data_IF_925378998882
#
_entry.id   IF_925378998882
#
_cell.length_a   1.000
_cell.length_b   1.000
_cell.length_c   1.000
_cell.angle_alpha   90.00
_cell.angle_beta   90.00
_cell.angle_gamma   90.00
#
_symmetry.space_group_name_H-M   'P 1'
#
loop_
_entity.id
_entity.type
_entity.pdbx_description
1 polymer ?
#
# COMPACT_ATOMS: atom_id res chain seq x y z
N UNK A 1 -4.83 35.84 38.78
CA UNK A 1 -6.05 34.82 38.60
C UNK A 1 -6.19 34.17 37.56
N UNK A 2 -5.22 33.28 36.52
CA UNK A 2 -5.45 32.98 35.37
C UNK A 2 -6.17 31.55 35.29
N UNK A 3 -7.34 31.45 34.78
CA UNK A 3 -8.33 30.34 34.77
C UNK A 3 -7.38 29.15 33.64
N UNK A 4 -7.14 27.91 34.30
CA UNK A 4 -7.05 27.19 33.27
C UNK A 4 -7.97 26.21 32.34
N UNK A 5 -8.34 27.27 30.69
CA UNK A 5 -9.15 26.55 30.30
C UNK A 5 -8.52 24.93 29.83
N UNK A 6 -9.78 24.20 30.25
CA UNK A 6 -9.88 22.69 29.79
C UNK A 6 -9.14 22.52 28.47
N UNK A 7 -8.04 21.75 27.95
CA UNK A 7 -8.13 21.09 26.61
C UNK A 7 -8.22 19.74 26.70
N UNK A 8 -10.16 19.41 26.74
CA UNK A 8 -10.48 18.47 26.42
C UNK A 8 -11.38 18.62 25.27
N UNK A 9 -10.31 17.64 24.25
CA UNK A 9 -11.64 17.57 23.07
C UNK A 9 -10.39 17.07 21.75
N UNK A 10 -9.84 15.98 22.11
CA UNK A 10 -8.97 15.10 20.77
C UNK A 10 -8.76 13.90 21.41
N UNK A 11 -9.94 13.13 21.96
CA UNK A 11 -10.35 11.68 22.45
C UNK A 11 -11.67 11.47 21.08
N UNK A 12 -11.72 11.97 20.03
CA UNK A 12 -13.19 11.42 19.13
C UNK A 12 -12.77 10.26 18.15
N UNK A 13 -11.81 9.70 18.68
CA UNK A 13 -12.02 8.25 17.19
C UNK A 13 -11.54 7.05 17.98
N UNK A 14 -11.54 7.02 19.03
CA UNK A 14 -12.54 5.55 20.06
C UNK A 14 -13.00 5.21 19.73
N UNK A 15 -12.90 3.79 18.99
CA UNK A 15 -14.32 3.12 18.87
C UNK A 15 -15.48 2.61 20.18
N UNK A 16 -16.42 2.98 20.12
CA UNK A 16 -16.81 2.54 21.85
C UNK A 16 -17.69 1.13 21.22
N UNK A 17 -17.55 0.19 22.03
CA UNK A 17 -17.72 -1.12 22.25
C UNK A 17 -17.41 -1.86 21.04
N UNK A 18 -17.92 -3.15 20.68
CA UNK A 18 -17.90 -4.39 19.16
C UNK A 18 -18.13 -3.40 17.94
N UNK A 19 -18.81 -2.66 17.89
CA UNK A 19 -19.08 -1.64 16.81
C UNK A 19 -17.63 -1.04 16.19
N UNK A 20 -16.59 -1.96 15.82
CA UNK A 20 -15.33 -1.16 14.77
C UNK A 20 -15.74 -0.50 13.92
N UNK A 21 -16.55 -0.34 13.02
CA UNK A 21 -16.91 -0.22 11.61
C UNK A 21 -17.80 1.34 11.74
N UNK A 22 -17.54 2.11 11.64
CA UNK A 22 -18.67 3.63 11.45
C UNK A 22 -19.69 3.40 9.71
N UNK A 23 -20.69 3.05 10.06
CA UNK A 23 -21.35 2.71 8.71
C UNK A 23 -21.74 4.42 8.04
N UNK A 24 -21.59 5.15 8.63
CA UNK A 24 -21.54 6.80 8.52
C UNK A 24 -20.33 7.31 7.88
N UNK A 25 -19.54 6.47 7.91
CA UNK A 25 -17.90 6.64 7.37
C UNK A 25 -17.48 6.61 6.13
N UNK A 26 -16.42 7.27 5.41
CA UNK A 26 -16.52 6.92 4.09
C UNK A 26 -15.28 5.88 4.05
N UNK A 27 -15.77 4.93 2.78
CA UNK A 27 -14.89 3.87 2.53
C UNK A 27 -13.55 4.17 1.46
N UNK A 28 -12.83 3.97 1.60
CA UNK A 28 -11.48 3.79 0.84
C UNK A 28 -11.84 2.93 -0.15
N UNK A 29 -11.88 3.69 -1.51
CA UNK A 29 -12.11 2.50 -3.03
C UNK A 29 -10.62 2.60 -3.16
N UNK A 30 -9.92 3.90 -3.54
CA UNK A 30 -8.60 3.66 -4.04
C UNK A 30 -7.91 4.91 -3.86
N UNK A 31 -6.34 3.96 -3.70
CA UNK A 31 -5.27 5.25 -3.91
C UNK A 31 -5.09 5.38 -5.48
N UNK A 32 -4.23 6.44 -5.90
CA UNK A 32 -3.55 6.59 -7.02
C UNK A 32 -2.32 7.05 -7.57
N UNK A 33 -1.92 6.32 -7.87
CA UNK A 33 -0.34 6.60 -8.09
C UNK A 33 0.07 6.77 -10.05
N UNK A 34 0.98 7.65 -9.93
CA UNK A 34 1.70 8.28 -11.50
C UNK A 34 2.79 7.41 -11.58
N UNK A 35 2.79 6.45 -12.69
CA UNK A 35 3.97 5.80 -12.56
C UNK A 35 4.45 5.75 -14.01
N UNK A 36 5.72 5.50 -14.39
CA UNK A 36 6.63 5.69 -15.68
C UNK A 36 5.90 4.62 -16.50
N UNK A 37 5.31 3.68 -16.41
CA UNK A 37 5.02 2.36 -17.46
C UNK A 37 4.08 1.94 -16.45
N UNK A 38 2.59 2.44 -16.31
CA UNK A 38 1.10 1.86 -15.87
C UNK A 38 1.41 -0.24 -16.55
N UNK A 39 1.46 0.01 -17.50
CA UNK A 39 0.79 -1.19 -17.97
C UNK A 39 1.93 -2.72 -17.71
N UNK A 40 3.47 -1.75 -17.67
CA UNK A 40 4.04 -3.46 -17.22
C UNK A 40 4.33 -3.05 -15.53
N UNK A 41 3.52 -1.95 -14.83
CA UNK A 41 3.71 -2.07 -13.05
C UNK A 41 2.33 -2.91 -13.16
N UNK A 42 1.81 -2.72 -13.99
CA UNK A 42 0.38 -3.79 -13.38
C UNK A 42 0.30 -5.19 -13.61
N UNK A 43 0.71 -5.50 -14.66
CA UNK A 43 1.64 -6.78 -14.98
C UNK A 43 2.59 -6.99 -13.99
N UNK A 44 3.27 -6.59 -13.57
CA UNK A 44 4.42 -7.29 -12.71
C UNK A 44 3.58 -7.36 -11.29
N UNK A 45 2.23 -6.47 -10.75
CA UNK A 45 2.04 -6.42 -9.32
C UNK A 45 0.56 -7.99 -9.84
N UNK A 46 0.09 -8.06 -10.64
CA UNK A 46 -0.81 -9.13 -10.96
C UNK A 46 0.10 -10.78 -11.06
N UNK A 47 1.16 -10.36 -11.40
CA UNK A 47 1.68 -11.88 -11.75
C UNK A 47 2.39 -12.39 -10.00
N UNK A 48 3.39 -10.83 -9.33
CA UNK A 48 3.95 -11.57 -8.50
C UNK A 48 3.17 -11.10 -6.64
N UNK A 49 1.90 -10.00 -6.63
CA UNK A 49 1.56 -9.91 -5.53
C UNK A 49 -0.20 -10.25 -5.87
N UNK A 50 -0.71 -10.89 -6.94
CA UNK A 50 -1.71 -11.60 -7.11
C UNK A 50 -2.87 -10.39 -7.01
N UNK A 51 -2.96 -9.25 -7.70
CA UNK A 51 -3.45 -8.18 -8.53
C UNK A 51 -4.12 -8.89 -9.52
N UNK A 52 -5.71 -8.49 -9.35
CA UNK A 52 -6.64 -8.38 -10.81
C UNK A 52 -7.07 -7.25 -11.15
N UNK A 53 -6.50 -7.19 -12.44
CA UNK A 53 -6.64 -5.96 -13.26
C UNK A 53 -8.47 -6.32 -13.84
N UNK A 54 -9.46 -4.82 -13.27
CA UNK A 54 -10.38 -4.89 -13.24
C UNK A 54 -10.96 -3.88 -14.41
N UNK A 55 -10.29 -2.77 -14.82
CA UNK A 55 -10.28 -1.92 -15.77
C UNK A 55 -9.03 -1.13 -16.08
N UNK A 56 -9.18 -1.34 -17.50
CA UNK A 56 -7.88 -0.53 -18.53
C UNK A 56 -8.23 0.14 -19.45
N UNK A 57 -7.30 1.75 -19.56
CA UNK A 57 -7.52 2.26 -20.72
C UNK A 57 -6.98 2.21 -21.76
N UNK A 58 -7.01 2.46 -23.19
CA UNK A 58 -6.15 1.87 -24.15
C UNK A 58 -6.22 3.56 -24.50
N UNK A 59 -5.62 4.45 -23.73
CA UNK A 59 -5.53 5.62 -23.86
C UNK A 59 -3.82 6.24 -23.59
N UNK A 60 -3.07 7.87 -23.85
CA UNK A 60 -1.73 7.72 -23.39
C UNK A 60 -1.87 7.56 -22.12
N UNK A 61 -2.83 7.64 -20.77
CA UNK A 61 -2.36 7.57 -19.93
C UNK A 61 -2.27 6.31 -19.09
N UNK A 62 -2.61 4.86 -19.89
CA UNK A 62 -3.12 3.75 -19.53
C UNK A 62 -3.66 3.50 -18.65
N UNK A 63 -4.45 4.28 -17.98
CA UNK A 63 -5.08 4.34 -17.04
C UNK A 63 -5.21 2.80 -16.59
N UNK A 64 -4.95 2.07 -15.34
CA UNK A 64 -5.13 0.75 -14.88
C UNK A 64 -5.42 0.71 -13.49
N UNK A 65 -6.81 0.22 -13.47
CA UNK A 65 -7.39 -0.42 -11.79
C UNK A 65 -7.22 -1.51 -11.66
N UNK A 66 -6.38 -2.05 -10.75
CA UNK A 66 -6.27 -3.44 -10.04
C UNK A 66 -6.83 -3.25 -8.61
N UNK A 67 -7.37 -4.79 -8.64
CA UNK A 67 -7.85 -5.24 -7.53
C UNK A 67 -7.53 -6.18 -6.50
N UNK A 68 -7.20 -5.57 -4.84
CA UNK A 68 -6.34 -6.89 -4.56
C UNK A 68 -6.92 -8.12 -4.50
N UNK A 69 -6.70 -9.11 -3.74
CA UNK A 69 -6.89 -10.43 -3.64
C UNK A 69 -8.46 -10.35 -2.03
N UNK A 70 -8.39 -9.39 -2.02
CA UNK A 70 -9.83 -9.04 -1.02
C UNK A 70 -10.59 -8.61 -2.05
N UNK A 71 -10.48 -8.12 -2.41
CA UNK A 71 -11.88 -7.61 -3.62
C UNK A 71 -11.93 -6.30 -3.11
N UNK A 72 -11.19 -5.76 -2.24
CA UNK A 72 -12.36 -4.19 -1.27
C UNK A 72 -10.96 -3.24 -1.53
N UNK A 73 -10.00 -3.21 -1.99
CA UNK A 73 -9.76 -1.68 -2.24
C UNK A 73 -8.54 -1.93 -3.72
N UNK A 74 -8.68 -1.62 -4.39
CA UNK A 74 -8.00 -0.86 -5.77
C UNK A 74 -7.26 -0.37 -5.69
N UNK A 75 -6.30 -0.35 -6.53
CA UNK A 75 -5.10 0.68 -6.89
C UNK A 75 -5.26 1.39 -7.96
N UNK A 76 -5.19 2.61 -8.04
CA UNK A 76 -5.03 3.33 -9.76
C UNK A 76 -3.95 3.74 -9.99
N UNK A 77 -3.72 3.00 -10.85
CA UNK A 77 -2.09 3.34 -11.62
C UNK A 77 -2.29 3.98 -13.08
N UNK A 78 -1.83 5.13 -13.18
CA UNK A 78 -1.93 6.18 -14.58
C UNK A 78 -0.25 6.38 -14.93
N UNK A 79 -0.14 7.10 -16.21
CA UNK A 79 0.48 8.05 -17.12
C UNK A 79 0.39 9.34 -16.76
N UNK A 80 0.44 10.28 -15.60
CA UNK A 80 -0.12 11.49 -15.54
C UNK A 80 0.51 12.47 -16.77
N UNK A 81 -0.81 13.40 -17.54
CA UNK A 81 -0.40 13.84 -18.73
C UNK A 81 0.05 15.27 -18.42
N UNK A 82 -0.31 15.93 -17.06
CA UNK A 82 0.30 17.07 -16.56
C UNK A 82 1.47 16.64 -16.29
N UNK A 83 2.51 15.59 -15.83
CA UNK A 83 3.66 15.65 -15.35
C UNK A 83 4.30 14.97 -16.83
N UNK A 84 5.76 15.45 -17.16
CA UNK A 84 6.36 14.85 -18.26
C UNK A 84 6.94 13.71 -17.58
N UNK A 85 7.10 13.81 -16.27
CA UNK A 85 8.17 13.02 -15.70
C UNK A 85 7.30 12.26 -14.40
N UNK A 86 7.20 10.89 -14.35
CA UNK A 86 6.88 10.03 -12.99
C UNK A 86 8.09 10.31 -11.83
N UNK A 87 7.30 10.41 -11.28
CA UNK A 87 8.23 10.29 -9.28
C UNK A 87 9.16 9.37 -9.54
N UNK A 88 10.21 9.51 -8.95
CA UNK A 88 11.66 8.67 -8.98
C UNK A 88 11.15 8.03 -7.68
N UNK A 89 10.40 6.87 -8.15
CA UNK A 89 10.24 6.23 -6.35
C UNK A 89 11.04 5.80 -5.87
N UNK A 90 12.12 5.25 -6.94
CA UNK A 90 13.16 4.61 -6.15
C UNK A 90 14.39 5.17 -5.13
N UNK A 91 14.60 6.65 -5.30
CA UNK A 91 15.41 7.48 -4.89
C UNK A 91 13.84 8.20 -3.62
N UNK A 92 13.23 8.01 -4.13
CA UNK A 92 12.54 8.40 -2.77
C UNK A 92 12.68 7.02 -1.07
N UNK A 93 12.48 7.75 -0.07
CA UNK A 93 12.87 7.41 1.07
C UNK A 93 10.93 6.92 1.20
N UNK A 94 11.07 4.86 1.68
CA UNK A 94 9.95 4.17 1.31
C UNK A 94 9.00 4.39 2.33
N UNK A 95 8.98 4.86 3.62
CA UNK A 95 8.21 5.47 4.37
C UNK A 95 7.42 6.81 3.67
N UNK A 96 8.01 7.28 2.65
CA UNK A 96 7.16 8.78 2.40
C UNK A 96 5.99 8.00 1.64
N UNK A 97 5.87 7.06 1.08
CA UNK A 97 4.80 6.16 0.40
C UNK A 97 5.12 4.64 0.32
N UNK A 98 4.70 3.89 0.91
CA UNK A 98 4.54 2.70 0.69
C UNK A 98 3.25 1.58 0.75
N UNK A 99 3.13 0.53 0.48
CA UNK A 99 1.79 -0.44 0.02
C UNK A 99 2.52 -1.18 0.65
N UNK A 100 1.75 -1.43 2.00
CA UNK A 100 1.63 -2.39 3.12
C UNK A 100 1.25 -4.02 2.47
N UNK A 101 1.67 -5.51 2.89
CA UNK A 101 1.00 -6.44 2.66
C UNK A 101 0.69 -7.73 3.77
N UNK A 102 -0.37 -8.08 4.22
CA UNK A 102 -0.27 -9.28 4.77
C UNK A 102 0.98 -10.56 4.30
N UNK A 103 1.75 -11.05 4.81
CA UNK A 103 2.63 -12.32 4.65
C UNK A 103 2.15 -13.01 5.54
N UNK A 104 2.39 -14.90 5.12
CA UNK A 104 2.50 -15.97 5.49
C UNK A 104 4.22 -16.00 6.37
N UNK A 105 4.64 -15.92 4.98
CA UNK A 105 6.21 -15.98 4.96
C UNK A 105 7.33 -14.85 4.32
N UNK A 106 7.44 -14.14 5.64
CA UNK A 106 8.33 -12.94 5.00
C UNK A 106 9.69 -13.42 4.16
N UNK A 107 10.48 -14.67 4.55
CA UNK A 107 11.65 -14.95 4.39
C UNK A 107 11.25 -15.36 2.60
N UNK A 108 10.09 -16.58 2.56
CA UNK A 108 9.91 -17.00 1.36
C UNK A 108 9.46 -15.44 0.23
N UNK A 109 8.68 -14.61 0.51
CA UNK A 109 8.27 -13.50 -0.01
C UNK A 109 9.56 -12.97 -0.44
N UNK A 110 10.63 -12.55 0.50
CA UNK A 110 11.44 -11.71 -0.11
C UNK A 110 12.56 -12.87 -1.11
N UNK A 111 12.63 -14.20 -0.71
CA UNK A 111 12.91 -14.96 -1.75
C UNK A 111 12.42 -14.84 -3.48
N UNK A 112 11.17 -15.35 -2.92
CA UNK A 112 10.26 -15.08 -4.27
C UNK A 112 10.57 -13.82 -4.91
N UNK A 113 10.27 -12.38 -4.93
CA UNK A 113 9.97 -11.65 -5.06
C UNK A 113 11.71 -10.66 -5.51
N UNK A 114 13.16 -10.76 -5.01
CA UNK A 114 13.91 -10.84 -5.76
C UNK A 114 13.97 -11.35 -7.04
N UNK A 115 14.14 -12.91 -6.98
CA UNK A 115 13.84 -13.72 -8.37
C UNK A 115 12.89 -12.92 -9.28
N UNK A 116 11.88 -12.36 -8.93
CA UNK A 116 10.80 -11.44 -9.92
C UNK A 116 11.12 -9.96 -9.81
N UNK A 117 12.13 -9.77 -9.64
CA UNK A 117 13.08 -8.06 -10.27
C UNK A 117 13.11 -7.56 -9.21
N UNK A 118 12.81 -7.65 -7.74
CA UNK A 118 12.41 -6.87 -6.82
C UNK A 118 13.59 -6.56 -6.22
N UNK A 119 13.66 -5.70 -5.11
CA UNK A 119 15.19 -5.27 -4.71
C UNK A 119 14.90 -5.18 -2.97
N UNK A 120 15.18 -5.27 -1.89
CA UNK A 120 15.10 -5.88 -0.34
C UNK A 120 15.78 -4.28 0.10
N UNK A 121 15.25 -3.48 1.06
CA UNK A 121 15.67 -2.28 1.30
C UNK A 121 15.92 -2.74 3.10
N UNK A 122 14.46 -3.25 3.69
CA UNK A 122 15.07 -3.52 5.09
C UNK A 122 14.30 -4.61 5.47
N UNK A 123 14.75 -5.75 6.10
CA UNK A 123 14.24 -6.73 7.25
C UNK A 123 14.48 -6.64 8.31
N UNK A 124 13.28 -6.56 9.36
CA UNK A 124 13.29 -6.27 10.72
C UNK A 124 12.56 -7.80 11.07
N UNK A 125 12.77 -8.23 12.29
CA UNK A 125 12.39 -9.48 13.03
C UNK A 125 12.12 -8.86 14.95
N UNK A 126 11.23 -9.11 15.33
CA UNK A 126 11.09 -8.82 16.60
C UNK A 126 9.94 -9.70 17.35
N UNK A 127 9.70 -10.19 18.61
CA UNK A 127 8.44 -10.57 18.87
C UNK A 127 7.29 -10.51 18.72
N UNK A 128 6.58 -11.50 18.01
CA UNK A 128 5.17 -10.73 17.27
C UNK A 128 4.89 -9.73 16.12
N UNK A 129 6.27 -9.73 15.47
CA UNK A 129 6.54 -8.79 14.06
C UNK A 129 7.51 -9.38 13.24
N UNK A 130 7.30 -9.66 12.02
CA UNK A 130 8.38 -9.71 11.27
C UNK A 130 7.89 -8.97 9.97
N UNK A 131 8.62 -8.32 9.32
CA UNK A 131 8.57 -7.12 8.26
C UNK A 131 9.72 -6.74 6.94
N UNK A 132 9.35 -6.81 5.73
CA UNK A 132 10.52 -6.95 5.10
C UNK A 132 9.63 -5.23 4.40
N UNK A 133 10.70 -4.35 4.21
CA UNK A 133 10.16 -3.27 2.89
C UNK A 133 11.11 -3.43 1.86
N UNK A 134 10.82 -3.81 0.59
CA UNK A 134 11.03 -3.95 -0.63
C UNK A 134 10.60 -2.83 -1.64
N UNK A 135 11.45 -3.12 -3.11
CA UNK A 135 11.19 -2.48 -4.05
C UNK A 135 10.76 -3.29 -4.93
N UNK A 136 9.60 -2.68 -5.79
CA UNK A 136 9.09 -3.50 -6.94
C UNK A 136 10.23 -2.88 -8.06
N UNK A 137 10.11 -3.87 -9.11
CA UNK A 137 11.37 -2.88 -10.71
C UNK A 137 10.97 -1.63 -11.12
N UNK A 138 9.28 -1.17 -10.77
CA UNK A 138 9.32 0.42 -10.60
C UNK A 138 9.92 1.43 -9.75
N UNK A 139 10.47 0.79 -8.96
CA UNK A 139 11.13 1.48 -7.60
C UNK A 139 9.94 1.20 -6.30
N UNK A 140 8.46 1.29 -6.58
CA UNK A 140 7.56 1.68 -5.43
C UNK A 140 7.85 0.76 -4.36
N UNK A 141 7.45 1.46 -3.24
CA UNK A 141 8.31 0.64 -1.95
C UNK A 141 6.99 0.34 -1.40
N UNK A 142 6.96 -1.13 -1.15
CA UNK A 142 6.12 -2.50 -0.81
C UNK A 142 6.77 -3.12 0.89
N UNK A 143 5.87 -3.33 1.55
CA UNK A 143 6.08 -4.06 2.59
C UNK A 143 5.20 -5.15 2.67
N UNK A 144 6.11 -6.25 3.32
CA UNK A 144 5.66 -7.61 3.71
C UNK A 144 5.34 -7.72 5.22
N UNK A 145 4.35 -7.93 6.08
CA UNK A 145 4.50 -8.08 7.43
C UNK A 145 3.20 -8.88 8.06
N UNK A 146 4.06 -9.76 8.81
CA UNK A 146 3.82 -10.94 9.51
C UNK A 146 3.12 -10.46 10.96
N UNK A 147 2.35 -10.24 11.20
CA UNK A 147 2.09 -9.53 12.94
C UNK A 147 1.40 -11.11 13.70
N UNK A 148 1.34 -11.14 14.81
CA UNK A 148 0.81 -11.73 16.03
C UNK A 148 -0.94 -11.25 15.74
N UNK A 149 -0.88 -9.61 16.19
CA UNK A 149 -2.24 -9.06 16.16
C UNK A 149 -2.46 -8.07 14.56
N UNK A 150 -3.47 -8.31 13.94
CA UNK A 150 -3.64 -7.79 12.91
C UNK A 150 -4.46 -6.39 13.18
N UNK A 151 -3.88 -5.24 12.60
CA UNK A 151 -3.87 -3.62 12.42
C UNK A 151 -4.99 -3.84 12.18
N UNK A 152 -5.72 -4.67 11.68
CA UNK A 152 -7.28 -4.61 10.39
C UNK A 152 -8.70 -5.18 11.42
N UNK A 153 -9.44 -4.53 11.23
CA UNK A 153 -10.36 -5.13 12.17
C UNK A 153 -11.27 -6.61 11.57
N UNK A 154 -11.66 -7.13 12.26
CA UNK A 154 -12.11 -8.77 12.25
C UNK A 154 -13.78 -8.50 11.93
#
# INVERSE_FOLDING_TARGET
>A
MFTLASIAALFGCAPKGNDLVNPDGFVLEHPAIDVADPVATAAWWCENLGFTITRQKDDETHTTFLVDASGRIAIEMYRAKTQPVAPDYASMDPLTLHFGFTSKDVDADIERLTKAGATLVTHEKSPGFDGAMMRDPSGIAIQFVKREKSVLLK
#
